data_IF_718080784692
#
_entry.id   IF_718080784692
#
_cell.length_a   1.000
_cell.length_b   1.000
_cell.length_c   1.000
_cell.angle_alpha   90.00
_cell.angle_beta   90.00
_cell.angle_gamma   90.00
#
_symmetry.space_group_name_H-M   'P 1'
#
loop_
_entity.id
_entity.type
_entity.pdbx_description
1 polymer ?
#
# COMPACT_ATOMS: atom_id res chain seq x y z
N UNK A 1 -9.79 3.62 16.83
CA UNK A 1 -10.27 4.61 15.63
C UNK A 1 -10.39 3.22 14.32
N UNK A 2 -11.09 4.01 13.05
CA UNK A 2 -11.67 3.10 12.14
C UNK A 2 -11.33 3.68 11.22
N UNK A 3 -10.50 4.74 10.88
CA UNK A 3 -10.50 5.54 9.59
C UNK A 3 -8.46 4.62 8.82
N UNK A 4 -8.41 4.75 7.96
CA UNK A 4 -7.12 4.21 7.34
C UNK A 4 -6.30 4.81 6.61
N UNK A 5 -5.11 5.16 6.74
CA UNK A 5 -4.40 5.51 5.44
C UNK A 5 -3.22 4.32 4.75
N UNK A 6 -3.43 3.67 3.66
CA UNK A 6 -2.46 2.95 3.47
C UNK A 6 -1.77 2.82 2.70
N UNK A 7 -0.56 2.94 2.98
CA UNK A 7 0.75 3.25 1.95
C UNK A 7 1.40 2.38 1.51
N UNK A 8 1.58 2.50 0.20
CA UNK A 8 1.95 1.21 -0.85
C UNK A 8 3.36 1.97 -1.53
N UNK A 9 4.63 1.70 -1.29
CA UNK A 9 5.90 1.96 -1.60
C UNK A 9 6.40 1.14 -2.78
N UNK A 10 5.87 1.36 -3.99
CA UNK A 10 6.00 0.40 -5.02
C UNK A 10 7.60 0.13 -5.86
N UNK A 11 7.83 -1.59 -5.18
CA UNK A 11 9.41 -1.85 -5.58
C UNK A 11 10.08 -1.47 -3.85
N UNK A 12 9.64 -1.44 -2.92
CA UNK A 12 10.56 -1.46 -2.14
C UNK A 12 10.86 -2.66 -0.99
N UNK A 13 11.81 -3.02 -0.97
CA UNK A 13 12.48 -4.62 -0.83
C UNK A 13 12.39 -4.49 1.16
N UNK A 14 12.40 -5.19 1.64
CA UNK A 14 12.39 -5.04 2.90
C UNK A 14 13.69 -5.22 3.66
N UNK A 15 14.92 -4.90 3.09
CA UNK A 15 16.04 -4.85 3.14
C UNK A 15 16.21 -3.55 3.88
N UNK A 16 16.04 -2.69 2.58
CA UNK A 16 16.35 -1.53 2.09
C UNK A 16 15.45 -0.36 3.33
N UNK A 17 14.32 -0.69 3.48
CA UNK A 17 13.55 -0.31 4.47
C UNK A 17 13.94 -0.22 5.68
N UNK A 18 14.73 -1.44 6.08
CA UNK A 18 15.09 -1.78 7.97
C UNK A 18 16.24 -0.78 7.14
N UNK A 19 17.23 -0.91 6.62
CA UNK A 19 18.39 -0.68 6.78
C UNK A 19 18.45 1.25 6.54
N UNK A 20 17.79 1.59 6.07
CA UNK A 20 17.64 3.14 5.34
C UNK A 20 16.47 4.22 5.94
N UNK A 21 15.55 3.48 5.93
CA UNK A 21 13.48 4.01 6.34
C UNK A 21 14.30 4.42 7.38
N UNK A 22 15.10 5.52 8.09
CA UNK A 22 15.57 5.84 9.61
C UNK A 22 13.72 6.82 10.42
N UNK A 23 13.05 7.17 9.47
CA UNK A 23 11.98 7.95 10.59
C UNK A 23 11.11 6.72 10.79
N UNK A 24 10.73 5.70 9.79
CA UNK A 24 9.69 4.78 10.12
C UNK A 24 10.14 3.97 11.37
N UNK A 25 12.09 3.10 11.09
CA UNK A 25 12.66 2.23 12.06
C UNK A 25 12.50 3.11 13.26
N UNK A 26 12.82 4.44 13.32
CA UNK A 26 12.79 4.93 14.18
C UNK A 26 11.23 4.85 15.20
N UNK A 27 10.33 4.81 14.80
CA UNK A 27 9.13 4.84 15.02
C UNK A 27 8.76 3.44 15.89
N UNK A 28 9.25 2.28 15.27
CA UNK A 28 9.00 1.00 15.62
C UNK A 28 10.50 0.83 17.20
N UNK A 29 11.41 1.44 17.03
CA UNK A 29 12.68 1.24 18.09
C UNK A 29 11.49 2.08 19.38
N UNK A 30 10.63 3.06 18.78
CA UNK A 30 10.11 3.96 19.74
C UNK A 30 9.07 2.92 20.63
N UNK A 31 8.77 1.95 19.86
CA UNK A 31 7.02 1.18 19.91
C UNK A 31 5.94 1.95 19.45
N UNK A 32 6.17 3.12 18.59
CA UNK A 32 5.11 3.57 18.50
C UNK A 32 4.38 2.70 17.29
N UNK A 33 5.06 2.23 16.32
CA UNK A 33 4.50 1.30 15.36
C UNK A 33 5.45 -0.28 15.42
N UNK A 34 4.22 -1.19 15.14
CA UNK A 34 4.59 -2.42 14.38
C UNK A 34 5.53 -2.50 13.52
N UNK A 35 6.11 -3.83 13.54
CA UNK A 35 6.89 -4.11 12.47
C UNK A 35 7.15 -5.34 12.00
N UNK A 36 6.93 -5.95 10.56
CA UNK A 36 6.57 -7.32 10.49
C UNK A 36 7.27 -6.95 8.99
N UNK A 37 7.59 -8.47 8.35
CA UNK A 37 8.28 -8.51 7.00
C UNK A 37 6.99 -9.23 6.17
N UNK A 38 6.52 -8.93 5.42
CA UNK A 38 5.57 -9.45 4.00
C UNK A 38 6.18 -9.87 2.80
N UNK A 39 5.48 -11.53 2.36
CA UNK A 39 5.40 -11.87 1.35
C UNK A 39 5.10 -11.75 0.42
N UNK A 40 4.81 -11.01 -0.64
CA UNK A 40 4.50 -10.89 -1.98
C UNK A 40 3.76 -12.20 -2.84
N UNK A 41 2.85 -11.88 -2.89
CA UNK A 41 2.31 -12.84 -3.97
C UNK A 41 2.70 -13.09 -5.53
N UNK A 42 2.76 -13.85 -6.10
CA UNK A 42 3.33 -13.99 -7.32
C UNK A 42 1.95 -14.01 -8.12
N UNK A 43 2.37 -13.54 -10.20
CA UNK A 43 3.89 -13.07 -10.21
C UNK A 43 3.94 -11.53 -9.57
N UNK A 44 5.20 -11.67 -9.06
CA UNK A 44 5.62 -10.18 -8.48
C UNK A 44 5.72 -8.60 -9.85
N UNK A 45 4.79 -8.44 -9.94
CA UNK A 45 4.23 -7.47 -11.01
C UNK A 45 3.39 -6.19 -10.29
N UNK A 46 3.60 -5.16 -10.59
CA UNK A 46 2.62 -4.44 -9.72
C UNK A 46 0.91 -3.93 -10.11
N UNK A 47 0.42 -4.10 -11.18
CA UNK A 47 -0.75 -4.63 -11.18
C UNK A 47 -1.10 -5.54 -10.49
N UNK A 48 -0.97 -6.83 -10.87
CA UNK A 48 -1.22 -8.22 -10.34
C UNK A 48 -1.31 -7.64 -8.53
N UNK A 49 -0.39 -7.06 -8.36
CA UNK A 49 -0.37 -7.09 -6.39
C UNK A 49 -1.36 -5.95 -5.97
N UNK A 50 -1.40 -4.89 -7.12
CA UNK A 50 -2.43 -3.73 -6.82
C UNK A 50 -3.89 -4.44 -6.39
N UNK A 51 -4.04 -5.91 -7.10
CA UNK A 51 -5.26 -5.79 -7.20
C UNK A 51 -5.31 -7.24 -5.85
N UNK A 52 -4.29 -7.92 -5.60
CA UNK A 52 -4.49 -8.56 -4.38
C UNK A 52 -4.05 -7.95 -2.76
N UNK A 53 -3.44 -6.71 -2.94
CA UNK A 53 -3.38 -6.02 -2.31
C UNK A 53 -4.65 -5.41 -1.61
N UNK A 54 -5.73 -5.25 -2.48
CA UNK A 54 -7.06 -4.40 -2.55
C UNK A 54 -7.99 -5.48 -2.26
N UNK A 55 -8.18 -6.78 -2.85
CA UNK A 55 -8.92 -7.69 -2.84
C UNK A 55 -8.84 -9.13 -1.71
N UNK A 56 -7.23 -9.50 -1.21
CA UNK A 56 -6.98 -10.58 -0.83
C UNK A 56 -7.01 -11.97 -1.85
N UNK A 57 -7.30 -11.59 -3.26
CA UNK A 57 -7.18 -12.94 -3.96
C UNK A 57 -6.19 -12.79 -5.18
N UNK A 58 -5.93 -14.52 -4.82
CA UNK A 58 -4.55 -14.36 -5.80
C UNK A 58 -4.64 -14.41 -7.10
N UNK A 59 -3.30 -13.45 -7.74
CA UNK A 59 -3.50 -12.92 -9.07
C UNK A 59 -3.87 -14.54 -9.73
N UNK A 60 -3.68 -15.43 -10.24
CA UNK A 60 -4.08 -16.87 -11.05
C UNK A 60 -5.92 -17.10 -10.57
N UNK A 61 -6.21 -16.69 -9.73
CA UNK A 61 -7.97 -16.77 -9.24
C UNK A 61 -8.37 -15.89 -10.16
N UNK A 62 -8.15 -14.12 -9.24
CA UNK A 62 -8.70 -12.75 -9.97
C UNK A 62 -8.31 -12.60 -11.45
N UNK A 63 -7.57 -13.09 -12.05
CA UNK A 63 -7.06 -13.19 -13.58
C UNK A 63 -6.61 -11.77 -14.27
N UNK A 64 -6.37 -10.85 -13.27
CA UNK A 64 -4.84 -9.89 -13.38
C UNK A 64 -3.52 -10.70 -13.26
N UNK A 65 -2.84 -11.29 -13.85
CA UNK A 65 -1.75 -11.99 -14.32
C UNK A 65 -0.41 -11.50 -14.59
N UNK A 66 -0.91 -9.96 -15.39
CA UNK A 66 0.06 -9.26 -15.50
C UNK A 66 0.11 -7.29 -15.67
N UNK A 67 0.90 -6.56 -15.82
CA UNK A 67 0.75 -5.41 -15.67
C UNK A 67 0.09 -4.82 -17.39
N UNK A 68 -0.29 -6.25 -18.42
CA UNK A 68 -0.78 -5.76 -19.90
C UNK A 68 -2.25 -5.59 -19.38
N UNK A 69 -2.56 -6.39 -18.03
CA UNK A 69 -4.30 -7.02 -18.08
C UNK A 69 -4.80 -5.69 -17.92
N UNK A 70 -5.75 -4.82 -18.80
CA UNK A 70 -6.17 -3.35 -18.48
C UNK A 70 -7.87 -4.18 -18.39
N UNK A 71 -8.45 -3.71 -17.10
CA UNK A 71 -9.79 -4.10 -17.40
C UNK A 71 -10.25 -3.45 -15.46
N UNK A 72 -11.19 -3.72 -15.81
CA UNK A 72 -11.86 -3.59 -14.09
C UNK A 72 -12.02 -4.66 -13.45
N UNK A 73 -11.77 -4.66 -12.23
CA UNK A 73 -11.83 -6.09 -11.31
C UNK A 73 -12.97 -6.67 -11.30
N UNK A 74 -13.41 -7.70 -11.00
CA UNK A 74 -14.12 -8.43 -10.99
C UNK A 74 -14.12 -9.16 -9.58
N UNK A 75 -13.31 -8.94 -8.87
CA UNK A 75 -13.19 -9.01 -7.16
C UNK A 75 -14.32 -7.79 -6.58
N UNK A 76 -14.15 -8.25 -5.32
CA UNK A 76 -14.55 -7.54 -4.45
C UNK A 76 -13.63 -6.63 -3.48
N UNK A 77 -13.07 -5.49 -3.73
CA UNK A 77 -12.05 -4.62 -3.48
C UNK A 77 -12.42 -4.13 -1.42
N UNK A 78 -11.24 -3.72 -1.17
CA UNK A 78 -11.69 -2.96 0.14
C UNK A 78 -12.66 -1.77 0.02
N UNK A 79 -11.91 -1.16 -1.11
CA UNK A 79 -12.42 0.17 -1.20
C UNK A 79 -14.16 -0.23 -1.30
N UNK A 80 -14.50 -1.30 -2.44
CA UNK A 80 -16.25 -1.14 -2.75
C UNK A 80 -16.68 -1.98 -1.22
N UNK A 81 -16.37 -2.67 -0.39
CA UNK A 81 -16.21 -3.11 1.13
C UNK A 81 -16.60 -1.99 1.88
N UNK A 82 -16.03 -0.62 2.25
CA UNK A 82 -16.21 0.24 2.69
C UNK A 82 -17.26 1.31 2.05
N UNK A 83 -17.49 1.25 0.73
CA UNK A 83 -18.53 2.17 0.42
C UNK A 83 -19.81 1.26 0.30
N UNK A 84 -19.78 -0.25 0.45
CA UNK A 84 -20.86 -0.45 0.91
C UNK A 84 -21.37 -0.56 2.22
N UNK A 85 -20.47 0.38 3.25
CA UNK A 85 -20.71 0.16 4.59
C UNK A 85 -21.11 1.98 4.97
N UNK A 86 -21.16 2.97 3.74
CA UNK A 86 -21.11 4.15 3.55
C UNK A 86 -20.17 4.83 4.14
N UNK A 87 -18.90 4.47 3.71
CA UNK A 87 -17.48 4.80 4.30
C UNK A 87 -17.06 5.46 3.17
N UNK A 88 -16.71 7.05 3.20
CA UNK A 88 -15.75 7.65 2.08
C UNK A 88 -14.49 7.23 1.63
N UNK A 89 -13.96 6.98 0.57
CA UNK A 89 -13.01 6.61 -0.10
C UNK A 89 -11.88 7.65 -1.09
N UNK A 90 -10.70 7.48 -0.72
CA UNK A 90 -10.00 8.35 -1.32
C UNK A 90 -8.92 7.67 -1.80
N UNK A 91 -7.83 7.76 -2.98
CA UNK A 91 -6.76 7.72 -3.25
C UNK A 91 -5.76 8.95 -3.90
N UNK A 92 -4.61 8.46 -3.90
CA UNK A 92 -3.57 9.24 -4.44
C UNK A 92 -2.95 8.52 -4.82
N UNK A 93 -2.41 8.20 -6.44
CA UNK A 93 -2.51 6.67 -6.67
C UNK A 93 -1.76 6.66 -8.71
N UNK A 94 -0.90 5.94 -9.03
CA UNK A 94 -0.91 5.96 -9.94
C UNK A 94 -2.12 5.31 -10.67
N UNK A 95 -2.36 5.31 -12.03
CA UNK A 95 -3.66 5.46 -12.67
C UNK A 95 -4.21 4.09 -13.04
N UNK A 96 -3.59 2.94 -12.71
CA UNK A 96 -3.71 1.45 -12.65
C UNK A 96 -4.69 1.02 -11.49
N UNK A 97 -4.86 2.27 -10.46
CA UNK A 97 -5.64 1.58 -9.69
C UNK A 97 -6.77 2.08 -9.63
N UNK A 98 -7.18 3.37 -10.79
CA UNK A 98 -8.27 3.66 -11.27
C UNK A 98 -9.16 2.76 -12.31
N UNK A 99 -8.00 2.23 -13.03
CA UNK A 99 -8.47 1.18 -13.98
C UNK A 99 -8.81 -0.04 -13.25
N UNK A 100 -8.26 -0.54 -12.50
CA UNK A 100 -9.04 -1.55 -11.74
C UNK A 100 -10.16 -1.37 -10.77
N UNK A 101 -10.53 -0.15 -10.66
CA UNK A 101 -11.66 -0.28 -9.52
C UNK A 101 -12.46 1.51 -9.64
N UNK A 102 -12.44 2.23 -11.07
CA UNK A 102 -13.36 3.22 -11.20
C UNK A 102 -13.95 3.15 -12.40
N UNK A 103 -12.23 3.01 -13.36
CA UNK A 103 -12.44 3.21 -15.11
C UNK A 103 -11.52 2.70 -15.62
N UNK A 104 -11.72 1.74 -16.87
CA UNK A 104 -10.90 1.23 -17.97
C UNK A 104 -11.28 0.85 -19.25
N UNK A 105 -11.02 1.41 -20.06
CA UNK A 105 -9.09 2.14 -19.75
C UNK A 105 -9.45 3.47 -19.45
N UNK A 106 -8.44 4.23 -18.81
CA UNK A 106 -7.97 5.18 -17.75
C UNK A 106 -7.71 6.51 -18.80
N UNK A 107 -8.87 7.56 -19.16
CA UNK A 107 -8.53 8.81 -19.88
C UNK A 107 -8.39 9.77 -18.95
N UNK A 108 -7.05 10.67 -19.55
CA UNK A 108 -6.43 11.23 -18.14
C UNK A 108 -6.91 12.80 -18.36
N UNK A 109 -8.03 12.73 -19.40
CA UNK A 109 -8.64 14.50 -19.48
C UNK A 109 -10.15 14.38 -18.04
N UNK A 110 -10.28 13.00 -18.36
CA UNK A 110 -11.95 13.02 -17.66
C UNK A 110 -11.37 12.17 -16.06
N UNK A 111 -9.79 10.65 -16.35
CA UNK A 111 -9.93 10.12 -14.67
C UNK A 111 -8.63 10.32 -14.05
N UNK A 112 -7.78 11.61 -14.18
CA UNK A 112 -6.89 12.26 -13.99
C UNK A 112 -7.31 12.74 -11.94
N UNK A 113 -8.31 13.48 -11.83
CA UNK A 113 -8.92 14.39 -10.64
C UNK A 113 -10.55 13.49 -11.11
N UNK A 114 -10.86 13.05 -9.99
CA UNK A 114 -12.26 12.27 -9.64
C UNK A 114 -12.40 13.12 -8.23
N UNK A 115 -13.44 13.45 -7.71
CA UNK A 115 -13.57 14.47 -6.52
C UNK A 115 -15.35 14.25 -6.61
N UNK A 116 -15.94 13.77 -5.29
CA UNK A 116 -17.21 13.25 -5.03
C UNK A 116 -18.43 13.04 -5.97
N UNK A 117 -17.09 11.55 -6.80
CA UNK A 117 -17.91 10.80 -7.80
C UNK A 117 -18.77 9.54 -7.02
N UNK A 118 -19.64 9.05 -7.46
CA UNK A 118 -20.29 7.81 -7.15
C UNK A 118 -19.49 6.45 -7.65
N UNK A 119 -18.15 6.72 -8.01
CA UNK A 119 -17.15 5.51 -8.21
C UNK A 119 -17.34 5.19 -7.16
N UNK A 120 -16.20 3.94 -7.05
CA UNK A 120 -15.41 2.67 -6.06
C UNK A 120 -14.89 3.42 -5.06
N UNK A 121 -13.88 4.31 -5.63
CA UNK A 121 -12.88 5.19 -5.17
C UNK A 121 -13.99 6.81 -5.62
N UNK A 122 -14.53 7.22 -4.47
CA UNK A 122 -14.91 8.25 -4.30
C UNK A 122 -14.39 9.83 -4.80
N UNK A 123 -12.89 10.25 -4.43
CA UNK A 123 -12.17 10.60 -4.30
C UNK A 123 -10.77 10.58 -4.94
N UNK A 124 -10.25 10.70 -5.88
CA UNK A 124 -9.16 10.62 -6.96
C UNK A 124 -8.00 11.56 -7.32
N UNK A 125 -6.91 11.09 -6.92
CA UNK A 125 -5.74 12.20 -7.91
C UNK A 125 -4.19 10.99 -8.64
N UNK A 126 -4.87 10.73 -9.89
CA UNK A 126 -4.71 9.72 -10.22
C UNK A 126 -3.25 10.10 -11.49
N UNK A 127 -2.19 9.64 -11.22
CA UNK A 127 -0.99 10.16 -12.13
C UNK A 127 -0.77 8.79 -13.34
N UNK A 128 0.19 9.69 -13.95
CA UNK A 128 0.07 7.88 -14.97
C UNK A 128 1.57 8.53 -15.61
N UNK A 129 3.18 9.09 -14.62
CA UNK A 129 4.06 8.95 -15.21
C UNK A 129 4.81 7.96 -13.84
N UNK A 130 5.67 7.60 -14.29
CA UNK A 130 6.55 6.53 -13.24
C UNK A 130 7.00 7.25 -12.63
N UNK A 131 8.13 8.39 -12.81
CA UNK A 131 8.84 9.60 -11.79
C UNK A 131 8.05 10.89 -12.00
N UNK A 132 6.24 10.77 -11.33
CA UNK A 132 5.47 11.32 -10.39
C UNK A 132 6.15 11.84 -9.20
N UNK A 133 6.54 12.81 -8.65
CA UNK A 133 7.42 13.13 -7.59
C UNK A 133 6.26 12.78 -6.36
N UNK A 134 7.32 11.82 -5.57
CA UNK A 134 6.67 11.57 -4.09
C UNK A 134 5.97 12.55 -3.03
N UNK A 135 6.84 14.00 -3.20
CA UNK A 135 6.05 14.97 -2.21
C UNK A 135 5.45 15.87 -2.65
N UNK A 136 4.70 15.68 -4.28
CA UNK A 136 3.52 16.21 -4.67
C UNK A 136 2.33 14.65 -4.48
N UNK A 137 2.54 13.59 -4.83
CA UNK A 137 1.74 12.79 -4.07
C UNK A 137 1.44 12.70 -2.52
N UNK A 138 2.26 12.45 -1.78
CA UNK A 138 1.95 12.02 -0.36
C UNK A 138 1.04 13.62 -0.09
N UNK A 139 1.56 15.25 -0.77
CA UNK A 139 0.95 16.36 -0.54
C UNK A 139 -0.66 15.78 -1.07
N UNK A 140 -0.94 15.68 -2.45
CA UNK A 140 -2.44 14.95 -2.84
C UNK A 140 -2.69 14.55 -1.95
N UNK A 141 -2.50 13.21 -1.33
CA UNK A 141 -2.84 12.49 -0.38
C UNK A 141 -3.61 12.96 0.89
N UNK A 142 -2.82 13.87 1.33
CA UNK A 142 -2.65 14.72 2.21
C UNK A 142 -3.83 15.45 1.97
N UNK A 143 -4.30 16.09 1.23
CA UNK A 143 -5.35 17.03 0.59
C UNK A 143 -6.40 16.06 0.60
N UNK A 144 -6.52 15.09 -0.06
CA UNK A 144 -7.97 14.33 -0.20
C UNK A 144 -8.40 14.13 1.04
N UNK A 145 -7.10 13.63 2.09
CA UNK A 145 -7.67 13.12 3.63
C UNK A 145 -8.41 14.54 4.25
N UNK A 146 -7.49 15.19 4.17
CA UNK A 146 -8.26 16.58 4.66
C UNK A 146 -9.40 17.27 4.62
N UNK A 147 -9.71 17.78 3.26
CA UNK A 147 -10.75 18.14 2.56
C UNK A 147 -12.01 16.95 2.42
N UNK A 148 -11.76 15.79 2.44
CA UNK A 148 -12.84 14.53 1.94
C UNK A 148 -13.05 14.42 3.15
N UNK A 149 -12.32 14.18 4.40
CA UNK A 149 -12.46 13.28 5.97
C UNK A 149 -13.03 11.57 5.85
N UNK A 150 -11.90 11.05 4.55
CA UNK A 150 -12.19 10.11 4.06
C UNK A 150 -11.53 8.98 4.92
N UNK A 151 -12.47 7.90 5.03
CA UNK A 151 -12.50 6.81 5.94
C UNK A 151 -11.14 5.57 5.69
N UNK A 152 -11.16 5.51 4.14
CA UNK A 152 -10.05 4.60 3.86
C UNK A 152 -9.49 5.15 2.40
N UNK A 153 -8.29 5.58 3.03
CA UNK A 153 -7.28 6.79 1.86
C UNK A 153 -6.11 5.82 1.45
N UNK A 154 -5.97 5.41 -0.16
CA UNK A 154 -4.81 4.85 -0.51
C UNK A 154 -3.88 6.04 -1.00
N UNK A 155 -2.66 5.59 -0.72
CA UNK A 155 -1.40 6.34 -1.29
C UNK A 155 -0.63 5.60 -2.04
N UNK A 156 -0.33 5.81 -2.98
CA UNK A 156 0.99 4.67 -3.80
C UNK A 156 1.61 5.75 -5.02
N UNK A 157 2.87 5.35 -4.23
CA UNK A 157 4.16 5.52 -4.81
C UNK A 157 5.05 4.84 -5.71
N UNK A 158 5.02 5.13 -7.11
CA UNK A 158 6.47 4.70 -8.18
C UNK A 158 8.00 5.25 -7.73
N UNK A 159 8.25 6.01 -7.37
CA UNK A 159 9.77 6.79 -7.33
C UNK A 159 10.56 5.58 -6.95
N UNK A 160 10.04 4.58 -6.00
CA UNK A 160 11.68 3.69 -5.72
C UNK A 160 11.60 2.47 -6.78
N UNK A 161 10.46 2.29 -6.99
CA UNK A 161 10.19 1.06 -8.37
C UNK A 161 10.83 1.19 -9.55
N UNK A 162 10.62 2.58 -10.10
CA UNK A 162 11.49 3.79 -10.88
C UNK A 162 12.92 3.98 -10.71
N UNK A 163 13.34 3.59 -9.75
CA UNK A 163 15.04 3.87 -9.25
C UNK A 163 15.37 2.81 -9.54
N UNK A 164 14.29 1.70 -9.01
CA UNK A 164 15.15 0.29 -9.11
C UNK A 164 15.44 -0.29 -10.79
N UNK A 165 14.15 -0.21 -11.31
CA UNK A 165 14.17 -0.54 -13.03
C UNK A 165 15.68 0.40 -13.16
N UNK A 166 15.75 1.52 -13.07
CA UNK A 166 17.08 2.22 -13.89
C UNK A 166 18.37 1.71 -13.32
N UNK A 167 18.69 1.48 -11.94
CA UNK A 167 19.79 1.48 -11.53
C UNK A 167 20.03 0.47 -10.32
N UNK A 168 19.04 -0.67 -10.72
CA UNK A 168 18.80 -1.52 -9.51
C UNK A 168 19.05 -1.61 -7.68
N UNK A 169 18.24 -2.51 -7.12
CA UNK A 169 18.67 -2.01 -5.70
C UNK A 169 20.04 -1.87 -5.05
N UNK A 170 20.83 -2.42 -5.58
CA UNK A 170 21.83 -1.95 -4.78
C UNK A 170 22.67 -0.35 -4.97
N UNK A 171 21.74 -0.10 -5.87
CA UNK A 171 22.39 1.75 -5.95
C UNK A 171 21.84 2.55 -4.97
N UNK A 172 22.97 3.69 -4.89
CA UNK A 172 22.44 4.74 -4.17
C UNK A 172 21.63 5.09 -4.22
N UNK A 173 21.31 5.45 -5.57
CA UNK A 173 19.94 6.21 -6.12
C UNK A 173 18.39 5.54 -5.34
N UNK A 174 18.26 4.19 -5.97
CA UNK A 174 17.20 3.15 -4.99
C UNK A 174 16.76 3.71 -3.77
N UNK A 175 18.37 3.58 -3.08
CA UNK A 175 18.39 3.66 -1.26
C UNK A 175 17.94 5.22 -1.23
N UNK A 176 18.58 6.06 -2.07
CA UNK A 176 17.81 7.66 -1.75
C UNK A 176 16.49 7.70 -2.50
N UNK A 177 15.92 7.38 -3.41
CA UNK A 177 14.44 6.96 -3.51
C UNK A 177 13.73 6.78 -2.12
N UNK A 178 13.77 5.61 -1.50
CA UNK A 178 13.35 5.21 -0.22
C UNK A 178 13.79 6.00 1.12
N UNK A 179 15.16 6.95 1.09
CA UNK A 179 14.86 7.79 2.39
C UNK A 179 14.77 9.13 2.04
N UNK A 180 14.29 9.48 1.02
CA UNK A 180 13.63 10.44 0.25
C UNK A 180 11.78 10.38 0.43
N UNK A 181 11.40 9.41 0.41
CA UNK A 181 10.18 9.22 0.74
C UNK A 181 9.49 9.08 2.38
N UNK A 182 10.95 8.13 3.24
CA UNK A 182 10.82 8.42 4.61
C UNK A 182 10.89 9.77 5.03
N UNK A 183 11.55 10.48 4.71
CA UNK A 183 11.88 12.15 5.09
C UNK A 183 10.91 12.54 4.74
N UNK A 184 9.72 12.28 3.48
CA UNK A 184 8.79 13.30 3.39
C UNK A 184 7.44 12.67 4.08
N UNK A 185 7.11 11.70 4.55
CA UNK A 185 6.60 10.63 5.41
C UNK A 185 6.70 11.46 6.84
N UNK A 186 7.81 11.66 7.37
CA UNK A 186 8.01 12.35 8.34
C UNK A 186 7.15 13.82 8.48
N UNK A 187 6.96 14.30 7.69
CA UNK A 187 5.82 15.70 7.69
C UNK A 187 4.56 15.42 8.20
N UNK A 188 4.40 14.17 7.90
CA UNK A 188 2.67 13.63 7.91
C UNK A 188 2.26 13.07 8.68
N UNK A 189 2.97 12.14 8.87
CA UNK A 189 2.70 10.67 9.67
C UNK A 189 2.08 11.47 10.95
N UNK A 190 2.70 11.84 11.77
CA UNK A 190 2.44 12.73 13.34
C UNK A 190 1.45 13.46 13.19
N UNK A 191 0.80 14.29 12.00
CA UNK A 191 -0.43 14.66 11.86
C UNK A 191 -1.56 13.83 11.94
N UNK A 192 -1.39 12.48 10.83
CA UNK A 192 -2.45 11.79 10.48
C UNK A 192 -2.90 10.81 12.13
N UNK A 193 -1.82 10.73 12.49
CA UNK A 193 -1.90 10.01 13.79
C UNK A 193 -2.86 10.83 14.93
N UNK A 194 -2.76 11.87 15.50
CA UNK A 194 -3.15 12.92 16.21
C UNK A 194 -4.49 12.66 15.47
N UNK A 195 -5.06 12.88 14.36
CA UNK A 195 -6.29 13.22 13.67
C UNK A 195 -6.80 11.57 13.85
N UNK A 196 -6.33 10.48 14.43
CA UNK A 196 -7.07 9.72 15.36
C UNK A 196 -7.00 8.53 14.17
N UNK A 197 -5.99 9.12 12.64
CA UNK A 197 -6.28 7.62 11.33
C UNK A 197 -4.64 6.49 12.05
N UNK A 198 -5.33 5.31 11.19
CA UNK A 198 -4.52 4.44 11.94
C UNK A 198 -3.77 4.44 10.26
N UNK A 199 -2.47 3.99 10.40
CA UNK A 199 -1.31 3.72 9.32
C UNK A 199 -0.68 2.22 8.80
N UNK A 200 -1.01 2.30 7.88
CA UNK A 200 -0.31 1.13 7.32
C UNK A 200 0.56 0.97 5.76
N UNK A 201 2.12 1.28 6.29
CA UNK A 201 2.99 1.41 5.39
C UNK A 201 3.83 -0.25 4.57
N UNK A 202 3.42 -0.32 3.55
CA UNK A 202 3.83 -1.56 2.84
C UNK A 202 4.54 -0.93 1.44
N UNK A 203 4.88 -2.47 0.82
CA UNK A 203 5.13 -2.63 -1.15
C UNK A 203 4.36 -3.39 -1.31
N UNK A 204 3.99 -3.12 -2.59
CA UNK A 204 3.63 -4.55 -3.16
C UNK A 204 4.26 -5.66 -3.63
N UNK A 205 5.75 -5.67 -3.89
CA UNK A 205 6.81 -6.09 -4.20
C UNK A 205 8.18 -5.30 -3.70
N UNK A 206 9.10 -6.30 -4.40
CA UNK A 206 10.41 -5.73 -4.11
C UNK A 206 11.31 -5.62 -4.79
N UNK A 207 12.72 -5.25 -5.39
CA UNK A 207 13.39 -5.05 -5.65
C UNK A 207 14.65 -5.54 -6.09
N UNK A 208 15.45 -6.23 -6.77
CA UNK A 208 16.89 -6.97 -7.27
C UNK A 208 17.90 -5.92 -7.15
N UNK A 209 18.82 -6.62 -7.70
CA UNK A 209 20.09 -5.68 -8.28
C UNK A 209 20.41 -5.98 -9.68
N UNK A 210 19.72 -6.90 -10.55
CA UNK A 210 19.25 -7.06 -12.21
C UNK A 210 18.13 -5.93 -12.51
N UNK A 211 17.83 -4.76 -12.09
CA UNK A 211 16.71 -4.48 -12.35
C UNK A 211 15.51 -4.52 -12.48
N UNK A 212 14.81 -5.52 -11.84
CA UNK A 212 13.89 -5.99 -12.23
C UNK A 212 13.15 -6.62 -10.67
N UNK A 213 12.25 -7.17 -10.88
CA UNK A 213 11.24 -7.69 -9.44
C UNK A 213 10.61 -9.18 -10.26
N UNK A 214 10.37 -9.95 -11.17
CA UNK A 214 9.83 -10.49 -11.57
C UNK A 214 10.32 -12.19 -10.61
N UNK A 215 11.38 -11.77 -10.35
CA UNK A 215 12.05 -13.13 -9.67
C UNK A 215 10.99 -13.67 -8.15
N UNK A 216 11.37 -14.88 -7.94
CA UNK A 216 11.31 -15.25 -6.41
C UNK A 216 12.24 -15.27 -5.44
N UNK A 217 13.00 -14.50 -5.56
CA UNK A 217 14.11 -14.09 -4.42
C UNK A 217 13.63 -13.29 -3.50
N UNK A 218 14.04 -13.45 -2.28
CA UNK A 218 14.24 -12.36 -1.32
C UNK A 218 13.84 -10.90 -1.41
N UNK A 219 15.01 -10.70 -2.44
CA UNK A 219 14.65 -8.92 -2.70
C UNK A 219 13.46 -8.78 -3.83
N UNK A 220 12.77 -10.08 -4.14
CA UNK A 220 12.30 -9.37 -5.17
C UNK A 220 9.89 -9.66 -4.42
N UNK A 221 10.19 -10.63 -3.30
CA UNK A 221 9.38 -10.76 -2.83
C UNK A 221 8.87 -10.20 -1.03
N UNK A 222 10.40 -10.07 -0.69
CA UNK A 222 9.64 -9.52 0.97
C UNK A 222 10.28 -8.36 0.82
N UNK A 223 8.75 -8.04 1.93
CA UNK A 223 8.38 -6.35 1.39
C UNK A 223 8.20 -5.81 2.92
N UNK A 224 9.01 -4.11 2.78
CA UNK A 224 8.44 -4.36 4.80
C UNK A 224 6.85 -3.75 5.17
N UNK A 225 6.64 -4.06 6.45
CA UNK A 225 5.06 -3.90 6.96
C UNK A 225 5.33 -2.99 8.27
N UNK A 226 4.95 -1.80 8.25
CA UNK A 226 4.65 -0.70 9.62
C UNK A 226 3.02 -0.62 9.36
N UNK A 227 3.17 -0.52 10.76
CA UNK A 227 1.64 -0.25 11.55
C UNK A 227 1.54 0.54 12.43
N UNK A 228 0.55 1.53 12.67
CA UNK A 228 0.28 1.99 13.66
C UNK A 228 -1.52 1.93 13.60
N UNK A 229 -1.56 1.49 14.64
CA UNK A 229 -3.15 1.00 14.91
C UNK A 229 -3.65 0.75 16.61
N UNK A 230 -4.59 1.31 17.20
CA UNK A 230 -5.12 0.97 18.80
C UNK A 230 -5.24 -0.32 18.73
N UNK A 231 -5.51 -1.06 17.68
CA UNK A 231 -5.70 -2.73 17.45
C UNK A 231 -4.56 -3.41 17.54
N UNK A 232 -3.71 -2.78 16.79
CA UNK A 232 -2.58 -3.65 16.65
C UNK A 232 -1.58 -3.68 18.04
N UNK A 233 -0.72 -5.08 18.36
CA UNK A 233 0.17 -5.38 19.58
C UNK A 233 1.35 -4.40 18.73
N UNK A 234 2.39 -3.68 19.36
CA UNK A 234 3.39 -2.81 18.91
C UNK A 234 4.63 -3.59 19.32
N UNK A 235 5.58 -4.15 18.67
CA UNK A 235 6.54 -4.63 18.72
C UNK A 235 7.70 -4.52 17.50
N UNK A 236 8.91 -5.24 16.90
CA UNK A 236 9.32 -5.70 16.32
C UNK A 236 9.12 -6.99 16.03
N UNK A 237 8.47 -7.48 15.15
CA UNK A 237 8.05 -8.83 14.99
C UNK A 237 9.17 -9.52 13.54
N UNK A 238 9.78 -9.06 13.16
CA UNK A 238 10.50 -9.13 11.58
C UNK A 238 11.77 -10.43 11.86
N UNK A 239 11.74 -10.65 13.33
CA UNK A 239 12.91 -11.65 13.29
C UNK A 239 12.05 -12.59 14.10
N UNK A 240 10.69 -12.87 14.61
CA UNK A 240 10.16 -13.65 15.28
C UNK A 240 9.05 -14.15 15.12
N UNK A 241 8.66 -13.99 13.50
CA UNK A 241 7.15 -14.49 13.11
C UNK A 241 8.05 -14.61 11.94
N UNK A 242 7.16 -15.74 11.04
CA UNK A 242 7.05 -15.99 9.48
C UNK A 242 6.73 -14.88 9.03
N UNK A 243 7.38 -14.31 7.60
CA UNK A 243 6.77 -13.29 6.82
C UNK A 243 5.37 -13.36 6.69
N UNK A 244 4.09 -12.34 6.48
CA UNK A 244 3.04 -12.07 6.64
C UNK A 244 2.56 -12.46 5.29
N UNK A 245 1.40 -13.69 4.66
CA UNK A 245 1.15 -13.35 3.81
C UNK A 245 0.54 -12.16 2.90
N UNK A 246 1.02 -11.52 1.94
CA UNK A 246 0.71 -10.83 1.20
C UNK A 246 -1.38 -10.31 0.83
N UNK A 247 -1.68 -11.70 0.83
CA UNK A 247 -3.22 -12.13 0.84
C UNK A 247 -4.06 -11.98 1.92
N UNK A 248 -3.50 -11.75 3.31
CA UNK A 248 -3.87 -10.81 4.52
C UNK A 248 -4.06 -9.75 4.21
N UNK A 249 -3.23 -8.70 3.51
CA UNK A 249 -3.48 -7.88 3.78
C UNK A 249 -4.68 -6.70 3.50
N UNK A 250 -5.93 -7.59 2.33
CA UNK A 250 -6.78 -6.84 2.34
C UNK A 250 -7.94 -7.16 3.74
N UNK A 251 -8.26 -8.67 3.90
CA UNK A 251 -8.71 -8.45 5.22
C UNK A 251 -8.07 -8.00 6.21
N UNK A 252 -6.81 -7.48 6.50
CA UNK A 252 -6.39 -6.85 7.51
C UNK A 252 -6.98 -5.45 7.47
N UNK A 253 -6.91 -4.93 6.34
CA UNK A 253 -7.39 -3.49 6.47
C UNK A 253 -9.11 -3.40 7.00
N UNK A 254 -9.72 -4.38 6.55
CA UNK A 254 -11.02 -4.80 6.51
C UNK A 254 -11.20 -4.55 8.15
N UNK A 255 -10.34 -5.02 8.81
CA UNK A 255 -10.77 -5.51 10.43
C UNK A 255 -10.23 -4.09 11.04
N UNK A 256 -9.11 -3.44 10.38
CA UNK A 256 -8.68 -2.01 10.89
C UNK A 256 -10.14 -0.95 11.14
N UNK A 257 -10.66 -0.97 9.74
CA UNK A 257 -11.50 0.16 8.92
C UNK A 257 -12.88 -0.45 9.91
N UNK A 258 -13.08 -1.86 10.27
CA UNK A 258 -14.09 -2.29 10.99
C UNK A 258 -15.69 -2.12 10.40
N UNK A 259 -15.05 -3.57 9.02
CA UNK A 259 -16.48 -3.51 8.15
C UNK A 259 -15.93 -4.86 7.51
N UNK A 260 -16.89 -5.47 7.09
CA UNK A 260 -16.97 -7.35 6.89
C UNK A 260 -15.85 -7.38 5.58
N UNK A 261 -15.33 -8.43 5.86
CA UNK A 261 -14.32 -8.69 4.47
C UNK A 261 -15.08 -9.65 3.47
N UNK A 262 -15.36 -9.55 1.95
CA UNK A 262 -15.45 -10.81 1.46
C UNK A 262 -15.41 -11.93 1.48
N UNK A 263 -16.00 -13.25 1.06
CA UNK A 263 -16.07 -14.69 1.02
C UNK A 263 -14.45 -15.06 0.42
N UNK A 264 -14.12 -14.35 -0.07
CA UNK A 264 -12.79 -15.02 -0.64
C UNK A 264 -11.67 -14.90 0.01
N UNK A 265 -12.20 -13.32 0.91
CA UNK A 265 -10.52 -13.04 1.72
C UNK A 265 -10.49 -14.23 3.02
N UNK A 266 -9.05 -14.45 3.39
CA UNK A 266 -8.68 -15.04 4.18
C UNK A 266 -8.96 -15.17 5.72
N UNK A 267 -8.51 -15.26 6.38
CA UNK A 267 -8.38 -14.75 7.92
C UNK A 267 -7.38 -14.36 8.20
N UNK A 268 -6.97 -13.32 8.70
CA UNK A 268 -6.13 -12.81 9.48
C UNK A 268 -5.38 -13.74 10.73
N UNK A 269 -4.26 -14.16 10.30
CA UNK A 269 -3.31 -15.04 11.48
C UNK A 269 -2.06 -14.25 11.56
N UNK A 270 -0.83 -13.44 10.55
CA UNK A 270 0.27 -13.30 11.24
C UNK A 270 0.41 -12.09 11.80
N UNK A 271 -0.45 -11.10 12.02
CA UNK A 271 -0.70 -9.90 12.92
C UNK A 271 -1.33 -10.41 14.12
N UNK A 272 -0.21 -10.07 15.10
CA UNK A 272 -0.69 -9.86 16.70
C UNK A 272 -1.37 -8.65 17.04
N UNK A 273 -2.49 -8.74 17.16
CA UNK A 273 -3.95 -8.06 17.98
C UNK A 273 -3.38 -7.87 19.81
N UNK A 274 -4.05 -6.69 19.97
CA UNK A 274 -3.61 -6.33 21.34
C UNK A 274 -4.71 -7.25 22.06
N UNK A 275 -4.37 -7.60 23.18
CA UNK A 275 -5.20 -8.34 24.12
C UNK A 275 -5.28 -10.07 23.68
N UNK A 276 -4.97 -10.64 22.84
CA UNK A 276 -4.81 -11.86 22.14
C UNK A 276 -3.50 -12.57 22.79
N UNK A 277 -3.68 -13.06 23.71
CA UNK A 277 -2.24 -13.81 24.29
C UNK A 277 -2.18 -14.86 23.55
#
# INVERSE_FOLDING_TARGET
>A
MNNVIFIVLDGLNARTARDHMGFLEHLVEKKIMAAYTVKSELPAQSRPLYEVLQTGVAAYENGITSNSISRLSKEVSVFQLARNQQLKTAAASYHWVSELYNRSPFNPMTDRIQLNTNQTIENGFFYFEDHYPDSHLISDGAYLIEQTNANYTLIHSMNIDDAGHRYGSDSKEYVQAAVRVDSILSQYIWQWMKNGYQIVVTADHGMNHFHTHNGTSDSDQLVPLYIFSDKVAVDDYRLETSPVPQLEMAPFLCELLAIPKSDKMITVQSIKWKGTE
#
